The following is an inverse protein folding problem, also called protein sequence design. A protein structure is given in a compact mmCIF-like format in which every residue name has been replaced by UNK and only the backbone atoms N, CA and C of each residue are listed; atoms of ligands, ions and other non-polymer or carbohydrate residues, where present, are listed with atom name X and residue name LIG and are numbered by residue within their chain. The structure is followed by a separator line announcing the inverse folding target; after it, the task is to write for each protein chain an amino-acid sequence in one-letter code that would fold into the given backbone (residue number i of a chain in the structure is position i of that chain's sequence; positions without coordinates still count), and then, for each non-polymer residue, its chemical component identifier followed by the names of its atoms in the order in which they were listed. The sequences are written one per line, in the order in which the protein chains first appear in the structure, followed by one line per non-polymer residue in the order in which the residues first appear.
data_IF_820610011299
#
_entry.id   IF_820610011299
#
_cell.length_a   1.000
_cell.length_b   1.000
_cell.length_c   1.000
_cell.angle_alpha   90.00
_cell.angle_beta   90.00
_cell.angle_gamma   90.00
#
_symmetry.space_group_name_H-M   'P 1'
#
loop_
_entity.id
_entity.type
_entity.pdbx_description
1 polymer ?
2 non-polymer ?
3 non-polymer ?
4 non-polymer ?
5 water ?
#
# COMPACT_ATOMS: atom_id res chain seq x y z
N UNK A 1 3.14 -16.93 1.09
CA UNK A 1 2.46 -15.63 1.37
C UNK A 1 1.64 -15.13 0.20
N UNK A 2 1.40 -13.82 0.16
CA UNK A 2 0.60 -13.21 -0.90
C UNK A 2 1.12 -13.51 -2.30
N UNK A 3 2.42 -13.30 -2.53
CA UNK A 3 3.01 -13.56 -3.84
C UNK A 3 2.92 -15.03 -4.24
N UNK A 4 3.11 -15.92 -3.29
CA UNK A 4 3.02 -17.35 -3.59
C UNK A 4 1.58 -17.68 -3.97
N UNK A 5 0.63 -17.07 -3.26
CA UNK A 5 -0.79 -17.30 -3.52
C UNK A 5 -1.13 -16.97 -4.97
N UNK A 6 -0.55 -15.90 -5.49
CA UNK A 6 -0.82 -15.51 -6.87
C UNK A 6 -0.32 -16.60 -7.81
N UNK A 7 0.84 -17.19 -7.49
CA UNK A 7 1.40 -18.25 -8.30
C UNK A 7 0.53 -19.50 -8.19
N UNK A 8 0.00 -19.78 -7.01
CA UNK A 8 -0.85 -20.94 -6.81
C UNK A 8 -2.13 -20.82 -7.64
N UNK A 9 -2.79 -19.67 -7.55
CA UNK A 9 -4.02 -19.44 -8.30
C UNK A 9 -3.80 -19.48 -9.80
N UNK A 10 -2.71 -18.88 -10.27
CA UNK A 10 -2.41 -18.86 -11.70
C UNK A 10 -2.09 -20.24 -12.24
N UNK A 11 -1.46 -21.06 -11.41
CA UNK A 11 -1.10 -22.40 -11.84
C UNK A 11 -2.28 -23.23 -12.31
N UNK A 12 -3.45 -22.98 -11.72
CA UNK A 12 -4.68 -23.69 -12.08
C UNK A 12 -5.80 -22.65 -12.07
N UNK A 13 -5.59 -21.56 -12.81
CA UNK A 13 -6.53 -20.45 -12.87
C UNK A 13 -7.97 -20.83 -13.19
N UNK A 14 -8.15 -21.67 -14.21
CA UNK A 14 -9.50 -22.09 -14.62
C UNK A 14 -10.29 -22.67 -13.45
N UNK A 15 -9.70 -23.62 -12.75
CA UNK A 15 -10.36 -24.26 -11.62
C UNK A 15 -10.69 -23.30 -10.49
N UNK A 16 -9.70 -22.53 -10.04
CA UNK A 16 -9.92 -21.60 -8.95
C UNK A 16 -10.93 -20.52 -9.30
N UNK A 17 -10.85 -20.01 -10.53
CA UNK A 17 -11.78 -18.97 -10.98
C UNK A 17 -13.22 -19.44 -10.94
N UNK A 18 -13.46 -20.63 -11.45
CA UNK A 18 -14.82 -21.17 -11.47
C UNK A 18 -15.37 -21.45 -10.09
N UNK A 19 -14.59 -22.15 -9.26
CA UNK A 19 -15.03 -22.48 -7.91
C UNK A 19 -15.28 -21.28 -7.01
N UNK A 20 -14.41 -20.26 -7.09
CA UNK A 20 -14.58 -19.08 -6.25
C UNK A 20 -15.77 -18.23 -6.71
N UNK A 21 -15.96 -18.14 -8.01
CA UNK A 21 -17.06 -17.35 -8.54
C UNK A 21 -18.40 -17.99 -8.19
N UNK A 22 -18.44 -19.33 -8.20
CA UNK A 22 -19.67 -20.04 -7.86
C UNK A 22 -19.94 -19.84 -6.37
N UNK A 23 -18.87 -19.87 -5.58
CA UNK A 23 -19.01 -19.66 -4.14
C UNK A 23 -19.61 -18.29 -3.90
N UNK A 24 -19.23 -17.33 -4.74
CA UNK A 24 -19.72 -15.96 -4.65
C UNK A 24 -21.22 -15.92 -5.00
N UNK A 25 -21.56 -16.45 -6.17
CA UNK A 25 -22.95 -16.46 -6.62
C UNK A 25 -23.90 -17.17 -5.67
N UNK A 26 -23.49 -18.30 -5.11
CA UNK A 26 -24.36 -19.03 -4.21
C UNK A 26 -24.44 -18.42 -2.81
N UNK A 27 -23.41 -17.68 -2.41
CA UNK A 27 -23.44 -17.06 -1.08
C UNK A 27 -24.27 -15.78 -1.12
N UNK A 28 -24.26 -15.11 -2.26
CA UNK A 28 -25.02 -13.87 -2.45
C UNK A 28 -25.86 -14.02 -3.71
N UNK A 29 -26.97 -14.77 -3.62
CA UNK A 29 -27.89 -15.05 -4.72
C UNK A 29 -28.32 -13.82 -5.54
N UNK A 30 -28.44 -12.68 -4.87
CA UNK A 30 -28.85 -11.45 -5.55
C UNK A 30 -27.87 -11.00 -6.62
N UNK A 31 -26.61 -11.41 -6.47
CA UNK A 31 -25.57 -11.02 -7.40
C UNK A 31 -25.66 -11.67 -8.78
N UNK A 32 -26.34 -12.82 -8.87
CA UNK A 32 -26.48 -13.52 -10.14
C UNK A 32 -27.26 -12.69 -11.16
N UNK A 33 -28.05 -11.74 -10.66
CA UNK A 33 -28.87 -10.88 -11.52
C UNK A 33 -28.06 -10.06 -12.52
N UNK A 34 -26.78 -9.87 -12.25
CA UNK A 34 -25.90 -9.09 -13.13
C UNK A 34 -25.39 -9.94 -14.29
N UNK A 35 -25.63 -11.24 -14.22
CA UNK A 35 -25.20 -12.16 -15.25
C UNK A 35 -26.43 -12.93 -15.73
N UNK A 36 -27.24 -12.28 -16.57
CA UNK A 36 -28.47 -12.91 -17.03
C UNK A 36 -28.38 -14.32 -17.62
N UNK A 37 -27.25 -14.68 -18.23
CA UNK A 37 -27.16 -16.02 -18.80
C UNK A 37 -26.73 -17.10 -17.79
N UNK A 38 -26.57 -16.72 -16.52
CA UNK A 38 -26.20 -17.68 -15.48
C UNK A 38 -27.43 -18.01 -14.66
N UNK A 39 -28.50 -17.26 -14.88
CA UNK A 39 -29.75 -17.47 -14.16
C UNK A 39 -30.38 -18.83 -14.48
N UNK A 40 -30.94 -19.45 -13.45
CA UNK A 40 -31.58 -20.75 -13.63
C UNK A 40 -30.67 -21.91 -13.99
N UNK A 41 -29.41 -21.85 -13.56
CA UNK A 41 -28.48 -22.92 -13.86
C UNK A 41 -27.73 -23.40 -12.63
N UNK A 42 -27.59 -24.71 -12.50
CA UNK A 42 -26.88 -25.30 -11.37
C UNK A 42 -25.37 -25.14 -11.57
N UNK A 43 -24.59 -25.51 -10.57
CA UNK A 43 -23.14 -25.39 -10.66
C UNK A 43 -22.55 -26.19 -11.80
N UNK A 44 -22.98 -27.44 -11.93
CA UNK A 44 -22.48 -28.30 -12.99
C UNK A 44 -22.86 -27.83 -14.37
N UNK A 45 -24.05 -27.24 -14.51
CA UNK A 45 -24.48 -26.75 -15.81
C UNK A 45 -23.58 -25.60 -16.24
N UNK A 46 -23.22 -24.73 -15.30
CA UNK A 46 -22.36 -23.60 -15.60
C UNK A 46 -20.96 -24.06 -15.96
N UNK A 47 -20.45 -25.05 -15.23
CA UNK A 47 -19.12 -25.56 -15.50
C UNK A 47 -19.04 -26.18 -16.89
N UNK A 48 -20.19 -26.45 -17.49
CA UNK A 48 -20.25 -27.02 -18.83
C UNK A 48 -20.35 -25.94 -19.90
N UNK A 49 -20.76 -24.74 -19.48
CA UNK A 49 -20.90 -23.62 -20.40
C UNK A 49 -19.55 -23.03 -20.77
N UNK A 50 -19.22 -23.06 -22.06
CA UNK A 50 -17.95 -22.53 -22.53
C UNK A 50 -17.73 -21.10 -22.07
N UNK A 51 -18.74 -20.25 -22.26
CA UNK A 51 -18.65 -18.84 -21.90
C UNK A 51 -18.40 -18.61 -20.41
N UNK A 52 -18.91 -19.51 -19.58
CA UNK A 52 -18.73 -19.40 -18.13
C UNK A 52 -17.24 -19.51 -17.77
N UNK A 53 -16.61 -20.59 -18.20
CA UNK A 53 -15.20 -20.78 -17.92
C UNK A 53 -14.31 -19.67 -18.48
N UNK A 54 -14.58 -19.27 -19.71
CA UNK A 54 -13.80 -18.21 -20.35
C UNK A 54 -13.92 -16.88 -19.62
N UNK A 55 -15.15 -16.47 -19.33
CA UNK A 55 -15.38 -15.20 -18.63
C UNK A 55 -14.79 -15.17 -17.22
N UNK A 56 -15.08 -16.19 -16.41
CA UNK A 56 -14.56 -16.22 -15.05
C UNK A 56 -13.04 -16.21 -15.06
N UNK A 57 -12.44 -16.92 -16.01
CA UNK A 57 -11.00 -16.95 -16.09
C UNK A 57 -10.46 -15.55 -16.39
N UNK A 58 -11.15 -14.82 -17.28
CA UNK A 58 -10.72 -13.47 -17.63
C UNK A 58 -10.86 -12.51 -16.44
N UNK A 59 -11.87 -12.73 -15.62
CA UNK A 59 -12.09 -11.89 -14.44
C UNK A 59 -10.91 -12.10 -13.50
N UNK A 60 -10.62 -13.36 -13.19
CA UNK A 60 -9.52 -13.67 -12.28
C UNK A 60 -8.13 -13.38 -12.84
N UNK A 61 -7.98 -13.39 -14.16
CA UNK A 61 -6.69 -13.09 -14.74
C UNK A 61 -6.36 -11.63 -14.40
N UNK A 62 -7.31 -10.74 -14.64
CA UNK A 62 -7.11 -9.32 -14.34
C UNK A 62 -6.93 -9.09 -12.84
N UNK A 63 -7.71 -9.81 -12.04
CA UNK A 63 -7.58 -9.65 -10.59
C UNK A 63 -6.14 -9.99 -10.17
N UNK A 64 -5.58 -11.04 -10.75
CA UNK A 64 -4.22 -11.43 -10.39
C UNK A 64 -3.20 -10.37 -10.86
N UNK A 65 -3.47 -9.74 -11.98
CA UNK A 65 -2.55 -8.71 -12.49
C UNK A 65 -2.54 -7.54 -11.53
N UNK A 66 -3.73 -7.14 -11.08
CA UNK A 66 -3.88 -6.03 -10.15
C UNK A 66 -3.18 -6.38 -8.84
N UNK A 67 -3.37 -7.62 -8.39
CA UNK A 67 -2.76 -8.08 -7.16
C UNK A 67 -1.23 -8.12 -7.27
N UNK A 68 -0.72 -8.48 -8.45
CA UNK A 68 0.73 -8.55 -8.63
C UNK A 68 1.37 -7.16 -8.71
N UNK A 69 0.60 -6.20 -9.18
CA UNK A 69 1.06 -4.82 -9.34
C UNK A 69 1.00 -4.03 -8.02
N UNK A 70 0.25 -4.54 -7.07
CA UNK A 70 0.10 -3.88 -5.79
C UNK A 70 1.37 -3.85 -4.93
N UNK A 71 1.43 -2.88 -4.03
CA UNK A 71 2.55 -2.78 -3.12
C UNK A 71 1.95 -2.96 -1.71
N UNK A 72 2.43 -3.97 -1.00
CA UNK A 72 1.94 -4.26 0.34
C UNK A 72 0.41 -4.36 0.36
N UNK A 73 -0.14 -5.02 -0.65
CA UNK A 73 -1.58 -5.24 -0.79
C UNK A 73 -2.40 -3.99 -1.08
N UNK A 74 -1.74 -2.93 -1.51
CA UNK A 74 -2.45 -1.70 -1.87
C UNK A 74 -2.38 -1.57 -3.38
N UNK A 75 -3.54 -1.60 -4.06
CA UNK A 75 -3.55 -1.50 -5.51
C UNK A 75 -3.19 -0.11 -6.04
N UNK A 76 -2.72 -0.09 -7.29
CA UNK A 76 -2.37 1.17 -7.92
C UNK A 76 -3.67 1.92 -8.20
N UNK A 77 -3.61 3.25 -8.14
CA UNK A 77 -4.78 4.06 -8.39
C UNK A 77 -5.27 3.84 -9.82
N UNK A 78 -4.33 3.62 -10.74
CA UNK A 78 -4.66 3.40 -12.15
C UNK A 78 -5.46 2.11 -12.35
N UNK A 79 -5.14 1.08 -11.56
CA UNK A 79 -5.86 -0.18 -11.67
C UNK A 79 -7.28 -0.03 -11.13
N UNK A 80 -7.43 0.73 -10.05
CA UNK A 80 -8.74 0.96 -9.47
C UNK A 80 -9.62 1.71 -10.47
N UNK A 81 -9.05 2.73 -11.11
CA UNK A 81 -9.81 3.52 -12.09
C UNK A 81 -10.25 2.62 -13.24
N UNK A 82 -9.34 1.79 -13.74
CA UNK A 82 -9.65 0.86 -14.83
C UNK A 82 -10.86 0.00 -14.54
N UNK A 83 -10.99 -0.45 -13.30
CA UNK A 83 -12.11 -1.30 -12.90
C UNK A 83 -13.40 -0.49 -12.78
N UNK A 84 -13.26 0.76 -12.35
CA UNK A 84 -14.43 1.63 -12.19
C UNK A 84 -15.00 2.08 -13.52
N UNK A 85 -14.16 2.40 -14.50
CA UNK A 85 -14.70 2.87 -15.77
C UNK A 85 -14.96 1.83 -16.84
N UNK A 86 -14.81 0.55 -16.50
CA UNK A 86 -15.11 -0.51 -17.46
C UNK A 86 -16.62 -0.43 -17.63
N UNK A 87 -17.09 -0.47 -18.87
CA UNK A 87 -18.53 -0.38 -19.11
C UNK A 87 -19.30 -1.51 -18.42
N UNK A 88 -18.70 -2.68 -18.32
CA UNK A 88 -19.35 -3.81 -17.67
C UNK A 88 -19.57 -3.58 -16.18
N UNK A 89 -18.99 -2.52 -15.64
CA UNK A 89 -19.11 -2.22 -14.22
C UNK A 89 -19.90 -0.94 -13.94
N UNK A 90 -20.40 -0.31 -15.00
CA UNK A 90 -21.16 0.93 -14.90
C UNK A 90 -22.21 0.99 -13.79
N UNK A 91 -22.97 -0.08 -13.60
CA UNK A 91 -24.01 -0.07 -12.59
C UNK A 91 -23.66 -0.75 -11.28
N UNK A 92 -22.37 -0.79 -10.95
CA UNK A 92 -21.92 -1.44 -9.72
C UNK A 92 -21.52 -0.46 -8.63
N UNK A 93 -21.61 -0.93 -7.38
CA UNK A 93 -21.23 -0.13 -6.23
C UNK A 93 -20.14 -0.91 -5.48
N UNK A 94 -19.47 -0.27 -4.54
CA UNK A 94 -18.41 -0.93 -3.81
C UNK A 94 -18.94 -2.16 -3.09
N UNK A 95 -20.23 -2.13 -2.72
CA UNK A 95 -20.83 -3.25 -2.02
C UNK A 95 -20.71 -4.56 -2.77
N UNK A 96 -20.81 -4.52 -4.09
CA UNK A 96 -20.70 -5.73 -4.90
C UNK A 96 -19.29 -6.32 -4.82
N UNK A 97 -18.29 -5.45 -4.75
CA UNK A 97 -16.91 -5.89 -4.67
C UNK A 97 -16.56 -6.43 -3.30
N UNK A 98 -17.13 -5.85 -2.25
CA UNK A 98 -16.87 -6.34 -0.89
C UNK A 98 -17.35 -7.78 -0.76
N UNK A 99 -18.52 -8.06 -1.32
CA UNK A 99 -19.10 -9.39 -1.24
C UNK A 99 -18.25 -10.44 -1.95
N UNK A 100 -17.66 -10.05 -3.08
CA UNK A 100 -16.81 -10.97 -3.82
C UNK A 100 -15.61 -11.39 -2.97
N UNK A 101 -14.95 -10.41 -2.35
CA UNK A 101 -13.79 -10.73 -1.53
C UNK A 101 -14.13 -11.49 -0.25
N UNK A 102 -15.32 -11.26 0.30
CA UNK A 102 -15.70 -11.99 1.49
C UNK A 102 -15.78 -13.47 1.07
N UNK A 103 -16.43 -13.73 -0.06
CA UNK A 103 -16.56 -15.09 -0.56
C UNK A 103 -15.19 -15.68 -0.91
N UNK A 104 -14.29 -14.85 -1.44
CA UNK A 104 -12.95 -15.30 -1.79
C UNK A 104 -12.16 -15.66 -0.54
N UNK A 105 -12.24 -14.83 0.49
CA UNK A 105 -11.52 -15.09 1.73
C UNK A 105 -12.08 -16.34 2.43
N UNK A 106 -13.41 -16.46 2.45
CA UNK A 106 -14.03 -17.61 3.10
C UNK A 106 -13.65 -18.89 2.37
N UNK A 107 -13.56 -18.81 1.06
CA UNK A 107 -13.17 -19.95 0.25
C UNK A 107 -11.76 -20.41 0.62
N UNK A 108 -10.82 -19.46 0.67
CA UNK A 108 -9.44 -19.78 1.00
C UNK A 108 -9.34 -20.43 2.38
N UNK A 109 -10.01 -19.84 3.36
CA UNK A 109 -9.97 -20.38 4.72
C UNK A 109 -10.52 -21.80 4.80
N UNK A 110 -11.57 -22.08 4.02
CA UNK A 110 -12.20 -23.39 4.01
C UNK A 110 -11.45 -24.44 3.19
N UNK A 111 -10.59 -24.02 2.28
CA UNK A 111 -9.84 -24.98 1.46
C UNK A 111 -8.77 -25.64 2.31
N UNK A 112 -8.02 -26.55 1.69
CA UNK A 112 -6.94 -27.19 2.41
C UNK A 112 -5.65 -26.40 2.27
N UNK A 113 -5.49 -25.78 1.10
CA UNK A 113 -4.30 -24.98 0.79
C UNK A 113 -3.90 -24.01 1.89
N UNK A 114 -2.65 -23.56 1.83
CA UNK A 114 -2.14 -22.61 2.82
C UNK A 114 -2.11 -21.20 2.24
N UNK A 115 -3.28 -20.64 1.99
CA UNK A 115 -3.36 -19.28 1.45
C UNK A 115 -3.13 -18.27 2.58
N UNK A 116 -2.64 -17.10 2.21
CA UNK A 116 -2.41 -16.03 3.18
C UNK A 116 -3.70 -15.20 3.18
N UNK A 117 -4.77 -15.80 3.70
CA UNK A 117 -6.08 -15.19 3.74
C UNK A 117 -6.14 -13.78 4.34
N UNK A 118 -5.30 -13.52 5.34
CA UNK A 118 -5.27 -12.21 5.97
C UNK A 118 -4.85 -11.11 4.98
N UNK A 119 -3.89 -11.42 4.12
CA UNK A 119 -3.43 -10.46 3.12
C UNK A 119 -4.51 -10.20 2.07
N UNK A 120 -5.24 -11.25 1.71
CA UNK A 120 -6.29 -11.11 0.73
C UNK A 120 -7.44 -10.28 1.29
N UNK A 121 -7.70 -10.45 2.59
CA UNK A 121 -8.76 -9.67 3.24
C UNK A 121 -8.31 -8.20 3.17
N UNK A 122 -7.04 -7.96 3.48
CA UNK A 122 -6.46 -6.62 3.43
C UNK A 122 -6.51 -6.06 2.01
N UNK A 123 -6.16 -6.90 1.04
CA UNK A 123 -6.15 -6.50 -0.36
C UNK A 123 -7.55 -6.09 -0.82
N UNK A 124 -8.55 -6.89 -0.45
CA UNK A 124 -9.92 -6.58 -0.83
C UNK A 124 -10.37 -5.26 -0.21
N UNK A 125 -10.05 -5.05 1.06
CA UNK A 125 -10.44 -3.82 1.73
C UNK A 125 -9.77 -2.60 1.10
N UNK A 126 -8.50 -2.73 0.77
CA UNK A 126 -7.78 -1.61 0.16
C UNK A 126 -8.29 -1.36 -1.25
N UNK A 127 -8.68 -2.41 -1.96
CA UNK A 127 -9.19 -2.25 -3.31
C UNK A 127 -10.54 -1.55 -3.26
N UNK A 128 -11.36 -1.88 -2.28
CA UNK A 128 -12.67 -1.24 -2.14
C UNK A 128 -12.50 0.25 -1.80
N UNK A 129 -11.50 0.57 -0.99
CA UNK A 129 -11.25 1.97 -0.64
C UNK A 129 -10.79 2.71 -1.90
N UNK A 130 -10.00 2.03 -2.72
CA UNK A 130 -9.48 2.60 -3.97
C UNK A 130 -10.58 2.85 -5.00
N UNK A 131 -11.57 1.97 -5.05
CA UNK A 131 -12.65 2.14 -6.01
C UNK A 131 -13.44 3.37 -5.58
N UNK A 132 -13.65 3.51 -4.27
CA UNK A 132 -14.39 4.64 -3.71
C UNK A 132 -13.73 5.95 -4.14
N UNK A 133 -12.44 6.08 -3.85
CA UNK A 133 -11.70 7.29 -4.21
C UNK A 133 -11.67 7.50 -5.72
N UNK A 134 -11.89 6.42 -6.48
CA UNK A 134 -11.87 6.50 -7.93
C UNK A 134 -13.24 6.94 -8.47
N UNK A 135 -14.17 7.19 -7.56
CA UNK A 135 -15.49 7.64 -7.98
C UNK A 135 -16.63 6.64 -7.96
N UNK A 136 -16.41 5.45 -7.41
CA UNK A 136 -17.47 4.46 -7.35
C UNK A 136 -18.29 4.61 -6.07
N UNK A 137 -19.61 4.59 -6.21
CA UNK A 137 -20.53 4.72 -5.09
C UNK A 137 -20.51 3.47 -4.23
N UNK B 1 -0.39 2.32 17.42
CA UNK B 1 0.12 1.87 16.11
C UNK B 1 0.68 3.01 15.28
N UNK B 2 0.76 2.79 13.98
CA UNK B 2 1.27 3.77 13.02
C UNK B 2 0.54 5.11 13.14
N UNK B 3 -0.78 5.08 13.09
CA UNK B 3 -1.56 6.31 13.18
C UNK B 3 -1.37 7.05 14.50
N UNK B 4 -1.27 6.31 15.59
CA UNK B 4 -1.05 6.92 16.89
C UNK B 4 0.37 7.50 16.94
N UNK B 5 1.32 6.83 16.29
CA UNK B 5 2.70 7.32 16.26
C UNK B 5 2.78 8.71 15.62
N UNK B 6 2.00 8.90 14.56
CA UNK B 6 1.94 10.19 13.88
C UNK B 6 1.52 11.26 14.89
N UNK B 7 0.48 10.96 15.67
CA UNK B 7 -0.02 11.88 16.67
C UNK B 7 1.01 12.16 17.76
N UNK B 8 1.75 11.14 18.16
CA UNK B 8 2.78 11.30 19.19
C UNK B 8 3.88 12.25 18.71
N UNK B 9 4.39 11.99 17.50
CA UNK B 9 5.43 12.83 16.93
C UNK B 9 4.95 14.27 16.75
N UNK B 10 3.74 14.45 16.23
CA UNK B 10 3.18 15.79 16.04
C UNK B 10 3.06 16.56 17.36
N UNK B 11 2.82 15.83 18.46
CA UNK B 11 2.66 16.48 19.76
C UNK B 11 3.89 17.18 20.32
N UNK B 12 5.08 16.80 19.84
CA UNK B 12 6.35 17.41 20.28
C UNK B 12 7.26 17.31 19.06
N UNK B 13 6.76 17.78 17.92
CA UNK B 13 7.48 17.68 16.66
C UNK B 13 8.90 18.22 16.59
N UNK B 14 9.11 19.45 17.05
CA UNK B 14 10.42 20.09 17.02
C UNK B 14 11.48 19.22 17.69
N UNK B 15 11.16 18.69 18.87
CA UNK B 15 12.09 17.86 19.62
C UNK B 15 12.39 16.57 18.87
N UNK B 16 11.35 15.86 18.47
CA UNK B 16 11.52 14.61 17.73
C UNK B 16 12.25 14.83 16.41
N UNK B 17 11.89 15.89 15.69
CA UNK B 17 12.52 16.17 14.40
C UNK B 17 14.03 16.41 14.53
N UNK B 18 14.43 17.14 15.56
CA UNK B 18 15.85 17.41 15.75
C UNK B 18 16.64 16.18 16.19
N UNK B 19 16.12 15.44 17.16
CA UNK B 19 16.80 14.26 17.66
C UNK B 19 16.96 13.16 16.61
N UNK B 20 15.95 12.97 15.81
CA UNK B 20 16.02 11.94 14.78
C UNK B 20 16.93 12.39 13.62
N UNK B 21 16.78 13.76 13.14
CA UNK B 21 17.70 14.20 11.99
C UNK B 21 19.19 14.12 12.56
N UNK B 22 19.41 14.38 13.86
CA UNK B 22 20.79 14.32 14.45
C UNK B 22 21.30 12.87 14.45
N UNK B 23 20.39 11.96 14.80
CA UNK B 23 20.71 10.53 14.84
C UNK B 23 21.12 10.07 13.45
N UNK B 24 20.41 10.59 12.46
CA UNK B 24 20.64 10.29 11.05
C UNK B 24 22.02 10.79 10.63
N UNK B 25 22.28 12.07 10.86
CA UNK B 25 23.56 12.67 10.49
C UNK B 25 24.76 12.05 11.20
N UNK B 26 24.60 11.63 12.46
CA UNK B 26 25.71 11.03 13.18
C UNK B 26 25.96 9.58 12.82
N UNK B 27 24.93 8.90 12.32
CA UNK B 27 25.10 7.51 11.93
C UNK B 27 25.69 7.48 10.53
N UNK B 28 25.35 8.50 9.73
CA UNK B 28 25.84 8.60 8.36
C UNK B 28 26.50 9.96 8.14
N UNK B 29 27.73 10.15 8.64
CA UNK B 29 28.48 11.41 8.52
C UNK B 29 28.56 11.96 7.10
N UNK B 30 28.62 11.07 6.12
CA UNK B 30 28.70 11.46 4.72
C UNK B 30 27.49 12.23 4.23
N UNK B 31 26.33 11.96 4.82
CA UNK B 31 25.08 12.63 4.43
C UNK B 31 25.08 14.12 4.75
N UNK B 32 25.97 14.52 5.65
CA UNK B 32 26.06 15.92 6.05
C UNK B 32 26.61 16.79 4.92
N UNK B 33 27.11 16.13 3.88
CA UNK B 33 27.67 16.83 2.72
C UNK B 33 26.61 17.57 1.92
N UNK B 34 25.36 17.13 2.05
CA UNK B 34 24.25 17.77 1.35
C UNK B 34 23.79 19.02 2.09
N UNK B 35 24.20 19.14 3.34
CA UNK B 35 23.83 20.29 4.16
C UNK B 35 25.09 21.07 4.52
N UNK B 36 25.40 22.05 3.67
CA UNK B 36 26.57 22.91 3.81
C UNK B 36 26.94 23.39 5.22
N UNK B 37 26.05 24.13 5.85
CA UNK B 37 26.30 24.69 7.17
C UNK B 37 26.26 23.77 8.39
N UNK B 38 26.25 22.45 8.20
CA UNK B 38 26.20 21.54 9.33
C UNK B 38 27.53 20.85 9.68
N UNK B 39 28.49 20.93 8.76
CA UNK B 39 29.79 20.31 8.97
C UNK B 39 30.61 20.97 10.10
N UNK B 40 31.38 20.16 10.81
CA UNK B 40 32.23 20.66 11.89
C UNK B 40 31.52 21.19 13.12
N UNK B 41 30.26 20.79 13.33
CA UNK B 41 29.51 21.26 14.48
C UNK B 41 29.03 20.11 15.38
N UNK B 42 28.98 20.36 16.69
CA UNK B 42 28.50 19.35 17.62
C UNK B 42 26.96 19.42 17.62
N UNK B 43 26.30 18.44 18.24
CA UNK B 43 24.85 18.42 18.28
C UNK B 43 24.27 19.68 18.91
N UNK B 44 24.84 20.11 20.03
CA UNK B 44 24.36 21.31 20.72
C UNK B 44 24.49 22.57 19.89
N UNK B 45 25.53 22.66 19.07
CA UNK B 45 25.72 23.82 18.23
C UNK B 45 24.64 23.84 17.14
N UNK B 46 24.37 22.69 16.54
CA UNK B 46 23.35 22.59 15.52
C UNK B 46 21.98 22.98 16.09
N UNK B 47 21.70 22.55 17.33
CA UNK B 47 20.43 22.88 17.97
C UNK B 47 20.25 24.36 18.28
N UNK B 48 21.34 25.12 18.27
CA UNK B 48 21.25 26.56 18.55
C UNK B 48 21.15 27.37 17.26
N UNK B 49 21.29 26.68 16.13
CA UNK B 49 21.19 27.32 14.82
C UNK B 49 19.70 27.38 14.50
N UNK B 50 19.17 28.59 14.33
CA UNK B 50 17.75 28.75 14.03
C UNK B 50 17.38 28.00 12.76
N UNK B 51 18.27 28.08 11.77
CA UNK B 51 18.04 27.43 10.48
C UNK B 51 17.93 25.92 10.60
N UNK B 52 18.70 25.34 11.52
CA UNK B 52 18.66 23.89 11.69
C UNK B 52 17.29 23.45 12.19
N UNK B 53 16.82 24.07 13.25
CA UNK B 53 15.52 23.71 13.81
C UNK B 53 14.37 23.98 12.87
N UNK B 54 14.40 25.12 12.19
CA UNK B 54 13.34 25.48 11.26
C UNK B 54 13.22 24.51 10.09
N UNK B 55 14.34 24.13 9.50
CA UNK B 55 14.29 23.22 8.37
C UNK B 55 14.00 21.76 8.75
N UNK B 56 14.53 21.32 9.88
CA UNK B 56 14.27 19.94 10.28
C UNK B 56 12.78 19.80 10.61
N UNK B 57 12.22 20.82 11.23
CA UNK B 57 10.80 20.76 11.56
C UNK B 57 9.96 20.69 10.29
N UNK B 58 10.28 21.52 9.30
CA UNK B 58 9.52 21.52 8.06
C UNK B 58 9.63 20.18 7.34
N UNK B 59 10.80 19.55 7.44
CA UNK B 59 11.01 18.24 6.84
C UNK B 59 10.07 17.23 7.51
N UNK B 60 9.97 17.30 8.84
CA UNK B 60 9.10 16.36 9.56
C UNK B 60 7.62 16.71 9.48
N UNK B 61 7.30 18.00 9.29
CA UNK B 61 5.91 18.41 9.13
C UNK B 61 5.37 17.70 7.89
N UNK B 62 6.16 17.74 6.80
CA UNK B 62 5.73 17.11 5.56
C UNK B 62 5.77 15.58 5.66
N UNK B 63 6.78 15.04 6.33
CA UNK B 63 6.88 13.59 6.45
C UNK B 63 5.66 13.04 7.16
N UNK B 64 5.21 13.73 8.21
CA UNK B 64 4.03 13.25 8.93
C UNK B 64 2.77 13.37 8.05
N UNK B 65 2.72 14.36 7.17
CA UNK B 65 1.55 14.49 6.30
C UNK B 65 1.53 13.34 5.29
N UNK B 66 2.69 12.99 4.76
CA UNK B 66 2.80 11.89 3.79
C UNK B 66 2.37 10.58 4.47
N UNK B 67 2.82 10.39 5.70
CA UNK B 67 2.47 9.19 6.46
C UNK B 67 0.97 9.18 6.77
N UNK B 68 0.44 10.36 7.09
CA UNK B 68 -0.98 10.49 7.43
C UNK B 68 -1.86 10.18 6.22
N UNK B 69 -1.35 10.54 5.04
CA UNK B 69 -2.07 10.33 3.78
C UNK B 69 -1.94 8.92 3.21
N UNK B 70 -1.02 8.14 3.77
CA UNK B 70 -0.79 6.77 3.31
C UNK B 70 -1.90 5.80 3.70
N UNK B 71 -2.00 4.71 2.94
CA UNK B 71 -2.96 3.65 3.20
C UNK B 71 -2.12 2.41 3.49
N UNK B 72 -2.25 1.84 4.68
CA UNK B 72 -1.49 0.65 5.01
C UNK B 72 0.02 0.86 4.84
N UNK B 73 0.50 2.03 5.24
CA UNK B 73 1.93 2.37 5.12
C UNK B 73 2.41 2.52 3.68
N UNK B 74 1.48 2.72 2.76
CA UNK B 74 1.85 2.91 1.36
C UNK B 74 1.47 4.34 1.01
N UNK B 75 2.47 5.16 0.70
CA UNK B 75 2.25 6.57 0.35
C UNK B 75 1.53 6.80 -0.97
N UNK B 76 0.89 7.95 -1.08
CA UNK B 76 0.20 8.32 -2.30
C UNK B 76 1.25 8.56 -3.39
N UNK B 77 0.92 8.21 -4.62
CA UNK B 77 1.84 8.43 -5.73
C UNK B 77 2.20 9.92 -5.84
N UNK B 78 1.22 10.78 -5.61
CA UNK B 78 1.46 12.22 -5.70
C UNK B 78 2.49 12.75 -4.69
N UNK B 79 2.47 12.20 -3.48
CA UNK B 79 3.43 12.62 -2.44
C UNK B 79 4.83 12.19 -2.84
N UNK B 80 4.94 11.00 -3.42
CA UNK B 80 6.24 10.51 -3.85
C UNK B 80 6.74 11.43 -4.96
N UNK B 81 5.83 11.82 -5.86
CA UNK B 81 6.17 12.69 -6.97
C UNK B 81 6.70 14.04 -6.49
N UNK B 82 6.04 14.61 -5.48
CA UNK B 82 6.45 15.89 -4.92
C UNK B 82 7.88 15.83 -4.38
N UNK B 83 8.17 14.77 -3.61
CA UNK B 83 9.49 14.59 -3.02
C UNK B 83 10.60 14.47 -4.07
N UNK B 84 10.29 13.85 -5.20
CA UNK B 84 11.26 13.67 -6.26
C UNK B 84 11.49 14.94 -7.07
N UNK B 85 10.42 15.70 -7.30
CA UNK B 85 10.52 16.92 -8.10
C UNK B 85 11.03 18.14 -7.34
N UNK B 86 11.03 18.08 -6.01
CA UNK B 86 11.53 19.20 -5.22
C UNK B 86 12.96 19.50 -5.64
N UNK B 87 13.24 20.75 -5.99
CA UNK B 87 14.59 21.11 -6.43
C UNK B 87 15.65 20.75 -5.40
N UNK B 88 15.32 20.83 -4.12
CA UNK B 88 16.26 20.50 -3.06
C UNK B 88 16.61 19.02 -3.02
N UNK B 89 15.98 18.23 -3.87
CA UNK B 89 16.22 16.79 -3.91
C UNK B 89 16.73 16.32 -5.26
N UNK B 90 16.98 17.26 -6.16
CA UNK B 90 17.46 16.94 -7.51
C UNK B 90 18.75 16.12 -7.54
N UNK B 91 19.56 16.21 -6.49
CA UNK B 91 20.80 15.46 -6.47
C UNK B 91 20.81 14.22 -5.60
N UNK B 92 19.63 13.79 -5.16
CA UNK B 92 19.53 12.62 -4.30
C UNK B 92 19.10 11.35 -5.02
N UNK B 93 19.35 10.21 -4.37
CA UNK B 93 18.99 8.90 -4.88
C UNK B 93 18.20 8.23 -3.75
N UNK B 94 17.62 7.07 -4.03
CA UNK B 94 16.82 6.38 -3.00
C UNK B 94 17.66 5.92 -1.81
N UNK B 95 18.97 5.86 -1.99
CA UNK B 95 19.86 5.45 -0.93
C UNK B 95 19.81 6.42 0.24
N UNK B 96 19.78 7.71 -0.07
CA UNK B 96 19.72 8.75 0.97
C UNK B 96 18.48 8.57 1.85
N UNK B 97 17.34 8.29 1.22
CA UNK B 97 16.09 8.12 1.95
C UNK B 97 16.10 6.84 2.77
N UNK B 98 16.69 5.79 2.20
CA UNK B 98 16.78 4.51 2.90
C UNK B 98 17.54 4.71 4.22
N UNK B 99 18.65 5.43 4.16
CA UNK B 99 19.46 5.67 5.34
C UNK B 99 18.68 6.45 6.39
N UNK B 100 17.93 7.45 5.95
CA UNK B 100 17.13 8.23 6.87
C UNK B 100 16.16 7.35 7.67
N UNK B 101 15.50 6.40 7.01
CA UNK B 101 14.56 5.54 7.71
C UNK B 101 15.23 4.50 8.60
N UNK B 102 16.42 4.06 8.23
CA UNK B 102 17.14 3.11 9.06
C UNK B 102 17.40 3.81 10.39
N UNK B 103 17.85 5.06 10.30
CA UNK B 103 18.13 5.85 11.49
C UNK B 103 16.85 6.09 12.29
N UNK B 104 15.77 6.41 11.61
CA UNK B 104 14.49 6.67 12.27
C UNK B 104 13.97 5.43 13.00
N UNK B 105 14.03 4.27 12.35
CA UNK B 105 13.59 3.04 12.99
C UNK B 105 14.48 2.69 14.19
N UNK B 106 15.79 2.87 14.03
CA UNK B 106 16.72 2.59 15.12
C UNK B 106 16.42 3.51 16.29
N UNK B 107 16.14 4.78 16.00
CA UNK B 107 15.82 5.73 17.06
C UNK B 107 14.60 5.26 17.86
N UNK B 108 13.54 4.86 17.16
CA UNK B 108 12.32 4.41 17.82
C UNK B 108 12.54 3.18 18.69
N UNK B 109 13.31 2.20 18.18
CA UNK B 109 13.58 0.99 18.95
C UNK B 109 14.40 1.29 20.20
N UNK B 110 15.32 2.23 20.10
CA UNK B 110 16.17 2.59 21.22
C UNK B 110 15.45 3.43 22.29
N UNK B 111 14.45 4.21 21.87
CA UNK B 111 13.71 5.05 22.81
C UNK B 111 12.89 4.21 23.78
N UNK B 112 12.15 4.87 24.67
CA UNK B 112 11.34 4.17 25.64
C UNK B 112 9.86 4.18 25.29
N UNK B 113 9.49 4.98 24.29
CA UNK B 113 8.10 5.09 23.85
C UNK B 113 7.65 3.79 23.17
N UNK B 114 6.34 3.63 23.01
CA UNK B 114 5.79 2.43 22.38
C UNK B 114 5.50 2.66 20.90
N UNK B 115 6.53 3.01 20.14
CA UNK B 115 6.37 3.23 18.70
C UNK B 115 6.19 1.90 17.99
N UNK B 116 5.49 1.91 16.86
CA UNK B 116 5.27 0.72 16.04
C UNK B 116 6.40 0.74 15.01
N UNK B 117 7.61 0.37 15.45
CA UNK B 117 8.80 0.39 14.59
C UNK B 117 8.68 -0.42 13.31
N UNK B 118 7.99 -1.56 13.37
CA UNK B 118 7.82 -2.41 12.21
C UNK B 118 7.07 -1.69 11.10
N UNK B 119 6.04 -0.93 11.48
CA UNK B 119 5.26 -0.17 10.50
C UNK B 119 6.09 0.94 9.85
N UNK B 120 6.94 1.59 10.63
CA UNK B 120 7.77 2.65 10.08
C UNK B 120 8.80 2.08 9.12
N UNK B 121 9.24 0.84 9.38
CA UNK B 121 10.20 0.18 8.51
C UNK B 121 9.50 -0.08 7.18
N UNK B 122 8.28 -0.61 7.26
CA UNK B 122 7.47 -0.88 6.06
C UNK B 122 7.23 0.40 5.28
N UNK B 123 6.85 1.46 6.00
CA UNK B 123 6.57 2.74 5.38
C UNK B 123 7.81 3.26 4.65
N UNK B 124 8.97 3.11 5.28
CA UNK B 124 10.20 3.56 4.67
C UNK B 124 10.53 2.83 3.38
N UNK B 125 10.32 1.52 3.37
CA UNK B 125 10.59 0.70 2.20
C UNK B 125 9.61 0.97 1.07
N UNK B 126 8.34 1.17 1.42
CA UNK B 126 7.32 1.44 0.42
C UNK B 126 7.50 2.83 -0.17
N UNK B 127 8.01 3.75 0.64
CA UNK B 127 8.25 5.10 0.16
C UNK B 127 9.44 5.05 -0.82
N UNK B 128 10.49 4.31 -0.48
CA UNK B 128 11.65 4.21 -1.35
C UNK B 128 11.19 3.60 -2.67
N UNK B 129 10.32 2.60 -2.55
CA UNK B 129 9.77 1.94 -3.74
C UNK B 129 9.04 2.98 -4.59
N UNK B 130 8.19 3.78 -3.96
CA UNK B 130 7.43 4.82 -4.67
C UNK B 130 8.33 5.88 -5.30
N UNK B 131 9.44 6.22 -4.63
CA UNK B 131 10.35 7.22 -5.17
C UNK B 131 10.99 6.73 -6.46
N UNK B 132 11.38 5.45 -6.47
CA UNK B 132 11.98 4.82 -7.64
C UNK B 132 11.01 4.85 -8.82
N UNK B 133 9.74 4.53 -8.55
CA UNK B 133 8.73 4.53 -9.59
C UNK B 133 8.49 5.93 -10.13
N UNK B 134 8.71 6.93 -9.27
CA UNK B 134 8.52 8.33 -9.65
C UNK B 134 9.71 8.88 -10.41
N UNK B 135 10.69 8.03 -10.70
CA UNK B 135 11.84 8.48 -11.46
C UNK B 135 13.14 8.72 -10.73
N UNK B 136 13.16 8.56 -9.42
CA UNK B 136 14.39 8.78 -8.67
C UNK B 136 15.33 7.58 -8.81
N UNK B 137 16.60 7.87 -9.00
CA UNK B 137 17.62 6.83 -9.15
C UNK B 137 17.86 6.17 -7.78
X LIG C 1 4.27 -11.73 0.59
X LIG C 1 5.31 -10.90 1.23
X LIG C 1 3.28 -12.14 1.60
X LIG C 1 3.60 -10.94 -0.47
X LIG C 1 4.90 -12.92 -0.01
X LIG D 1 -16.97 -8.31 -16.79
X LIG D 1 -12.93 -8.02 -14.17
X LIG D 1 -15.57 -7.61 -10.14
X LIG D 1 -19.58 -7.86 -12.78
X LIG D 1 -15.63 -8.26 -16.46
X LIG D 1 -14.50 -8.39 -17.38
X LIG D 1 -13.38 -8.30 -16.64
X LIG D 1 -13.76 -8.13 -15.25
X LIG D 1 -11.92 -8.38 -17.13
X LIG D 1 -14.62 -8.60 -18.90
X LIG D 1 -14.65 -10.11 -19.26
X LIG D 1 -14.62 -10.44 -20.75
X LIG D 1 -13.60 -10.03 -21.40
X LIG D 1 -15.57 -11.07 -21.23
X LIG D 1 -13.29 -7.88 -12.85
X LIG D 1 -12.34 -7.79 -11.74
X LIG D 1 -13.08 -7.69 -10.60
X LIG D 1 -14.47 -7.69 -10.99
X LIG D 1 -10.80 -7.84 -11.89
X LIG D 1 -12.60 -7.58 -9.14
X LIG D 1 -11.35 -6.71 -8.90
X LIG D 1 -16.91 -7.64 -10.52
X LIG D 1 -18.05 -7.56 -9.57
X LIG D 1 -19.17 -7.63 -10.31
X LIG D 1 -18.75 -7.74 -11.70
X LIG D 1 -17.90 -7.45 -8.03
X LIG D 1 -20.65 -7.60 -9.87
X LIG D 1 -21.14 -8.84 -9.14
X LIG D 1 -19.24 -8.00 -14.09
X LIG D 1 -20.18 -8.15 -15.18
X LIG D 1 -19.47 -8.29 -16.33
X LIG D 1 -18.06 -8.21 -15.94
X LIG D 1 -21.72 -8.16 -15.02
X LIG D 1 -20.04 -8.50 -17.74
X LIG D 1 -20.77 -9.88 -17.75
X LIG D 1 -20.12 -10.96 -18.60
X LIG D 1 -19.02 -10.78 -19.15
X LIG D 1 -20.78 -12.02 -18.64
X LIG D 1 -15.16 -8.10 -15.17
X LIG D 1 -14.58 -7.81 -12.36
X LIG D 1 -17.37 -7.75 -11.81
X LIG D 1 -17.94 -8.03 -14.56
X LIG D 1 -16.27 -7.89 -13.49
X LIG E 1 -17.78 -11.07 -12.98
X LIG E 1 -18.06 -11.44 -14.30
X LIG E 1 -17.67 -12.71 -14.76
X LIG E 1 -17.94 -13.09 -16.07
X LIG E 1 -16.97 -13.58 -13.91
X LIG E 1 -16.69 -13.20 -12.59
X LIG E 1 -17.10 -11.95 -12.13
X LIG E 1 -16.76 -11.52 -10.63
X LIG F 1 -2.23 1.23 12.96
X LIG F 1 -3.19 0.29 12.35
X LIG F 1 -0.88 0.63 12.95
X LIG F 1 -2.23 2.48 12.19
X LIG F 1 -2.63 1.49 14.35
X LIG G 1 14.81 20.30 1.99
X LIG G 1 11.18 17.29 3.03
X LIG G 1 14.24 13.56 2.89
X LIG G 1 17.84 16.56 1.80
X LIG G 1 13.55 19.83 2.28
X LIG G 1 12.34 20.65 2.45
X LIG G 1 11.32 19.79 2.74
X LIG G 1 11.87 18.45 2.76
X LIG G 1 9.86 20.14 3.01
X LIG G 1 12.28 22.19 2.33
X LIG G 1 12.46 22.85 3.71
X LIG G 1 12.47 24.38 3.71
X LIG G 1 11.33 24.94 3.57
X LIG G 1 13.55 24.97 3.86
X LIG G 1 11.69 16.02 3.10
X LIG G 1 10.91 14.84 3.42
X LIG G 1 11.77 13.78 3.39
X LIG G 1 13.07 14.30 3.04
X LIG G 1 9.40 14.84 3.75
X LIG G 1 11.49 12.29 3.66
X LIG G 1 10.49 11.62 2.71
X LIG G 1 15.49 14.07 2.58
X LIG G 1 16.69 13.24 2.46
X LIG G 1 17.71 14.07 2.15
X LIG G 1 17.15 15.41 2.07
X LIG G 1 16.72 11.69 2.68
X LIG G 1 19.20 13.75 1.90
X LIG G 1 19.73 12.51 2.63
X LIG G 1 17.34 17.84 1.75
X LIG G 1 18.13 19.03 1.49
X LIG G 1 17.30 20.09 1.56
X LIG G 1 15.96 19.55 1.84
X LIG G 1 19.66 19.04 1.22
X LIG G 1 17.69 21.56 1.37
X LIG G 1 18.72 21.96 2.46
X LIG G 1 18.16 22.78 3.60
X LIG G 1 16.96 23.13 3.59
X LIG G 1 18.99 23.08 4.49
X LIG G 1 13.22 18.51 2.47
X LIG G 1 13.01 15.66 2.86
X LIG G 1 15.79 15.39 2.34
X LIG G 1 16.00 18.17 1.97
X LIG G 1 14.51 16.93 2.36
X LIG H 1 15.70 17.22 7.63
X LIG H 1 15.73 18.61 7.62
X LIG H 1 16.35 19.29 6.57
X LIG H 1 16.39 20.68 6.56
X LIG H 1 16.94 18.57 5.52
X LIG H 1 16.91 17.17 5.53
X LIG H 1 16.28 16.50 6.58
X LIG H 1 16.25 14.91 6.58
#
# INVERSE_FOLDING_TARGET
GFKQDIATIRGDLRTYAQDIFLAFLNKYPDERRYFKNYVGKSDQELKSMAKFGDHTEKVFNLMMEVADRATDCVPLASDANTLVQMKQHSSLTTGNFEKLFVALVEYMRASGQSFDSQSWDRFGKNLVSALSSAGMK
GFKQDIATIRGDLRTYAQDIFLAFLNKYPDERRYFKNYVGKSDQELKSMAKFGDHTEKVFNLMMEVADRATDCVPLASDANTLVQMKQHSSLTTGNFEKLFVALVEYMRASGQSFDSQSWDRFGKNLVSALSSAGMK
SO4 S O1 O2 O3 O4
HEM CHA CHB CHC CHD C1A C2A C3A C4A CMA CAA CBA CGA O1A O2A C1B C2B C3B C4B CMB CAB CBB C1C C2C C3C C4C CMC CAC CBC C1D C2D C3D C4D CMD CAD CBD CGD O1D O2D NA NB NC ND FE
IOL C2 C3 C4 O4 C5 C6 C1 I1
SO4 S O1 O2 O3 O4
HEM CHA CHB CHC CHD C1A C2A C3A C4A CMA CAA CBA CGA O1A O2A C1B C2B C3B C4B CMB CAB CBB C1C C2C C3C C4C CMC CAC CBC C1D C2D C3D C4D CMD CAD CBD CGD O1D O2D NA NB NC ND FE
IOL C2 C3 C4 O4 C5 C6 C1 I1
#
